data_IF_224271087345
#
_entry.id   IF_224271087345
#
_cell.length_a   1.000
_cell.length_b   1.000
_cell.length_c   1.000
_cell.angle_alpha   90.00
_cell.angle_beta   90.00
_cell.angle_gamma   90.00
#
_symmetry.space_group_name_H-M   'P 1'
#
loop_
_entity.id
_entity.type
_entity.pdbx_description
1 polymer ?
#
# COMPACT_ATOMS: atom_id res chain seq x y z
N UNK A 1 -8.54 19.35 -15.98
CA UNK A 1 -7.18 18.62 -16.69
C UNK A 1 -6.20 18.21 -15.23
N UNK A 2 -5.55 19.38 -14.82
CA UNK A 2 -4.16 19.22 -13.88
C UNK A 2 -4.52 18.37 -12.80
N UNK A 3 -5.51 18.65 -12.44
CA UNK A 3 -6.17 18.03 -10.97
C UNK A 3 -6.44 16.53 -11.14
N UNK A 4 -7.21 15.69 -12.62
CA UNK A 4 -6.82 14.86 -12.25
C UNK A 4 -5.53 13.82 -12.77
N UNK A 5 -4.46 14.60 -13.13
CA UNK A 5 -3.12 14.13 -13.33
C UNK A 5 -2.63 14.10 -12.06
N UNK A 6 -2.81 14.87 -10.75
CA UNK A 6 -1.87 14.83 -9.67
C UNK A 6 -3.00 13.94 -8.59
N UNK A 7 -4.08 13.50 -9.24
CA UNK A 7 -4.72 12.39 -8.27
C UNK A 7 -4.62 10.77 -8.67
N UNK A 8 -4.33 10.89 -10.33
CA UNK A 8 -3.57 9.63 -10.59
C UNK A 8 -1.66 9.57 -9.85
N UNK A 9 -0.97 10.53 -9.82
CA UNK A 9 -0.07 10.48 -9.75
C UNK A 9 -0.16 10.45 -7.75
N UNK A 10 -0.80 11.09 -7.01
CA UNK A 10 -1.05 10.28 -5.78
C UNK A 10 -1.61 8.99 -5.33
N UNK A 11 -2.03 8.53 -6.49
CA UNK A 11 -2.69 7.17 -6.35
C UNK A 11 -1.22 6.45 -6.61
N UNK A 12 -0.43 6.41 -7.42
CA UNK A 12 0.45 6.08 -7.41
C UNK A 12 1.58 6.11 -6.56
N UNK A 13 1.70 7.16 -6.36
CA UNK A 13 2.30 7.11 -4.65
C UNK A 13 2.06 6.89 -3.70
N UNK A 14 0.59 6.57 -3.03
CA UNK A 14 0.14 5.58 -2.39
C UNK A 14 0.52 4.57 -2.53
N UNK A 15 0.17 3.68 -3.62
CA UNK A 15 0.43 2.56 -4.20
C UNK A 15 1.99 1.58 -3.86
N UNK A 16 2.75 3.03 -4.39
CA UNK A 16 4.01 2.37 -4.16
C UNK A 16 4.74 2.51 -2.49
N UNK A 17 4.21 3.71 -2.26
CA UNK A 17 4.44 3.57 -0.35
C UNK A 17 4.03 2.67 0.26
N UNK A 18 2.94 2.42 -0.06
CA UNK A 18 2.10 1.09 0.74
C UNK A 18 2.97 -0.37 0.34
N UNK A 19 3.65 -0.50 -0.79
CA UNK A 19 4.57 -1.62 -1.46
C UNK A 19 5.84 -1.27 -0.79
N UNK A 20 6.59 -0.17 -1.07
CA UNK A 20 8.21 -0.02 0.07
C UNK A 20 7.32 -0.55 1.33
N UNK A 21 6.16 0.34 1.94
CA UNK A 21 6.24 -0.07 3.37
C UNK A 21 6.39 -1.28 3.69
N UNK A 22 5.23 -2.28 2.97
CA UNK A 22 4.80 -3.76 3.61
C UNK A 22 6.35 -4.71 2.88
N UNK A 23 7.24 -3.83 1.91
CA UNK A 23 8.31 -4.73 1.58
C UNK A 23 9.50 -4.54 2.63
N UNK A 24 9.16 -3.12 3.18
CA UNK A 24 10.35 -3.30 4.17
C UNK A 24 9.95 -3.82 5.21
N UNK A 25 8.85 -3.79 6.05
CA UNK A 25 8.31 -4.06 7.44
C UNK A 25 7.78 -5.06 7.60
N UNK A 26 7.28 -5.80 6.35
CA UNK A 26 6.10 -6.85 6.41
C UNK A 26 7.15 -8.24 5.43
N UNK A 27 6.62 -9.21 4.93
CA UNK A 27 7.42 -10.17 4.79
C UNK A 27 7.93 -10.20 3.47
N UNK A 28 8.18 -8.89 2.86
CA UNK A 28 9.47 -8.70 2.07
C UNK A 28 8.62 -8.42 0.47
N UNK A 29 7.40 -9.33 0.20
CA UNK A 29 6.73 -9.16 -0.86
C UNK A 29 5.44 -7.97 -1.45
N UNK A 30 6.22 -6.86 -1.87
CA UNK A 30 5.28 -6.01 -2.10
C UNK A 30 3.87 -5.84 -2.87
N UNK A 31 3.97 -7.17 -3.77
CA UNK A 31 2.25 -7.51 -4.07
C UNK A 31 1.47 -7.80 -2.85
N UNK A 32 1.49 -8.69 -1.85
CA UNK A 32 1.23 -9.26 -0.56
C UNK A 32 0.22 -7.52 -0.10
N UNK A 33 0.74 -6.56 -0.43
CA UNK A 33 -0.23 -5.36 -0.13
C UNK A 33 -1.64 -5.48 -0.77
N UNK A 34 -2.02 -6.03 -2.01
CA UNK A 34 -3.26 -6.22 -2.35
C UNK A 34 -3.92 -7.76 -1.81
N UNK A 35 -3.35 -8.08 -0.87
CA UNK A 35 -3.57 -9.89 -0.54
C UNK A 35 -4.53 -9.49 0.86
N UNK A 36 -6.06 -9.90 1.03
CA UNK A 36 -6.91 -9.48 2.21
C UNK A 36 -5.96 -9.59 3.61
N UNK A 37 -5.43 -10.62 3.64
CA UNK A 37 -4.93 -11.39 4.69
C UNK A 37 -3.85 -10.34 5.40
N UNK A 38 -2.88 -9.60 4.80
CA UNK A 38 -1.83 -8.31 5.04
C UNK A 38 -2.84 -7.82 6.01
N UNK A 39 -3.92 -6.96 5.40
CA UNK A 39 -4.82 -6.27 5.89
C UNK A 39 -5.37 -6.78 6.68
N UNK A 40 -5.67 -8.23 7.14
CA UNK A 40 -6.34 -8.87 8.36
C UNK A 40 -5.26 -8.18 9.50
N UNK A 41 -3.98 -8.81 9.10
CA UNK A 41 -2.50 -8.58 9.94
C UNK A 41 -2.73 -7.33 10.94
N UNK A 42 -2.61 -6.19 9.62
CA UNK A 42 -2.61 -5.13 10.25
C UNK A 42 -3.76 -4.24 11.14
N UNK A 43 -4.89 -5.11 10.90
CA UNK A 43 -5.99 -4.70 11.50
C UNK A 43 -6.19 -5.31 12.82
N UNK A 44 -5.42 -6.78 12.97
CA UNK A 44 -5.06 -7.10 14.23
C UNK A 44 -3.98 -6.85 15.01
N UNK A 45 -3.83 -6.34 14.36
CA UNK A 45 -1.92 -5.49 15.27
C UNK A 45 -2.63 -4.05 15.81
N UNK A 46 -3.57 -3.16 14.92
CA UNK A 46 -4.16 -2.39 15.78
C UNK A 46 -5.31 -2.53 16.78
N UNK A 47 -5.85 -3.60 16.58
CA UNK A 47 -7.14 -4.27 17.57
C UNK A 47 -6.26 -4.45 18.61
#
# INVERSE_FOLDING_TARGET
MWVLIFMLMAFILFGAGLMVGYGVLGDGNPMLVFSKQTWEHIFNYIR
#
